data_IF_439313069205
#
_entry.id   IF_439313069205
#
_cell.length_a   1.000
_cell.length_b   1.000
_cell.length_c   1.000
_cell.angle_alpha   90.00
_cell.angle_beta   90.00
_cell.angle_gamma   90.00
#
_symmetry.space_group_name_H-M   'P 1'
#
loop_
_entity.id
_entity.type
_entity.pdbx_description
1 polymer ?
#
# COMPACT_ATOMS: atom_id res chain seq x y z
N UNK A 1 -12.12 -22.93 4.78
CA UNK A 1 -13.00 -21.40 4.27
C UNK A 1 -12.09 -20.52 4.15
N UNK A 2 -12.91 -19.94 2.74
CA UNK A 2 -12.42 -19.06 2.19
C UNK A 2 -12.95 -17.68 2.65
N UNK A 3 -11.30 -17.64 2.87
CA UNK A 3 -11.60 -15.72 4.11
C UNK A 3 -11.54 -14.78 2.63
N UNK A 4 -12.58 -13.82 2.74
CA UNK A 4 -12.32 -12.54 1.89
C UNK A 4 -11.23 -11.72 2.43
N UNK A 5 -10.12 -10.79 1.80
CA UNK A 5 -8.82 -10.65 2.55
C UNK A 5 -9.27 -9.24 2.37
N UNK A 6 -8.93 -8.38 3.52
CA UNK A 6 -8.82 -7.36 3.67
C UNK A 6 -8.15 -5.90 3.24
N UNK A 7 -9.31 -5.65 1.64
CA UNK A 7 -8.49 -4.69 0.76
C UNK A 7 -8.00 -3.66 0.71
N UNK A 8 -6.58 -3.11 1.30
CA UNK A 8 -6.73 -1.25 1.64
C UNK A 8 -5.62 -0.64 0.48
N UNK A 9 -6.07 0.83 0.50
CA UNK A 9 -5.38 1.55 -0.71
C UNK A 9 -4.78 2.41 0.80
N UNK A 10 -3.35 2.51 0.08
CA UNK A 10 -2.49 3.98 0.53
C UNK A 10 -2.58 4.76 -0.59
N UNK A 11 -3.01 6.00 0.01
CA UNK A 11 -3.33 6.98 -1.58
C UNK A 11 -3.84 8.34 -1.01
N UNK A 12 -2.77 9.20 -1.63
CA UNK A 12 -3.03 10.70 -1.23
C UNK A 12 -2.68 11.31 -2.96
N UNK A 13 -3.03 12.40 -2.94
CA UNK A 13 -3.17 13.22 -4.53
C UNK A 13 -1.85 13.65 -4.52
N UNK A 14 -1.07 14.13 -3.51
CA UNK A 14 0.65 14.83 -3.41
C UNK A 14 1.44 13.78 -3.55
N UNK A 15 2.68 14.26 -4.14
CA UNK A 15 3.62 13.47 -3.99
C UNK A 15 4.60 13.64 -2.82
N UNK A 16 5.52 12.17 -2.45
CA UNK A 16 6.38 13.06 -1.34
C UNK A 16 5.95 12.69 -0.14
N UNK A 17 4.80 12.39 -0.35
CA UNK A 17 4.16 12.23 1.43
C UNK A 17 4.59 10.27 2.08
N UNK A 18 5.57 9.71 1.76
CA UNK A 18 6.07 8.50 2.08
C UNK A 18 4.71 7.28 1.91
N UNK A 19 3.53 7.61 0.83
CA UNK A 19 2.55 6.25 0.50
C UNK A 19 3.41 4.76 0.12
N UNK A 20 4.28 4.43 -0.58
CA UNK A 20 4.85 3.55 -1.00
C UNK A 20 6.07 3.54 0.56
N UNK A 21 6.72 3.66 0.74
CA UNK A 21 7.27 3.41 2.01
C UNK A 21 6.57 2.87 3.55
N UNK A 22 5.28 3.74 3.50
CA UNK A 22 4.02 2.97 4.33
C UNK A 22 3.59 1.78 4.22
N UNK A 23 3.21 1.73 2.73
CA UNK A 23 3.15 0.11 2.13
C UNK A 23 4.26 -0.92 2.06
N UNK A 24 5.01 -0.63 2.13
CA UNK A 24 5.99 -1.04 2.31
C UNK A 24 6.12 -1.71 3.84
N UNK A 25 6.24 -0.88 4.74
CA UNK A 25 6.48 -1.10 6.24
C UNK A 25 4.98 -1.32 6.55
N UNK A 26 3.90 -1.26 6.22
CA UNK A 26 3.01 -1.92 7.10
C UNK A 26 2.60 -3.47 6.26
N UNK A 27 3.33 -3.66 4.87
CA UNK A 27 3.45 -5.23 4.53
C UNK A 27 4.10 -5.82 5.72
N UNK A 28 5.67 -5.46 5.65
CA UNK A 28 6.69 -6.19 6.23
C UNK A 28 6.09 -6.34 7.42
N UNK A 29 5.62 -5.63 8.34
CA UNK A 29 4.96 -5.78 9.73
C UNK A 29 3.81 -6.99 10.02
N UNK A 30 2.67 -6.68 8.73
CA UNK A 30 1.69 -7.44 9.33
C UNK A 30 2.48 -9.16 8.65
N UNK A 31 2.89 -9.57 7.84
CA UNK A 31 3.24 -10.03 7.09
C UNK A 31 4.61 -11.41 8.02
N UNK A 32 5.63 -10.20 8.44
CA UNK A 32 6.98 -10.74 9.27
C UNK A 32 6.67 -11.01 11.16
N UNK A 33 5.66 -10.08 11.39
CA UNK A 33 5.66 -10.08 13.01
C UNK A 33 3.77 -10.25 13.26
N UNK A 34 3.17 -9.82 12.62
CA UNK A 34 1.95 -10.32 12.93
C UNK A 34 1.69 -11.72 12.67
N UNK A 35 2.43 -11.98 11.37
CA UNK A 35 2.05 -13.49 10.78
C UNK A 35 1.01 -13.40 9.49
N UNK A 36 0.53 -12.38 9.63
CA UNK A 36 -0.66 -12.81 8.34
C UNK A 36 0.14 -12.95 6.83
N UNK A 37 -0.83 -13.60 5.64
CA UNK A 37 -0.44 -13.39 4.07
C UNK A 37 -0.85 -12.45 3.58
N UNK A 38 0.26 -11.50 3.07
CA UNK A 38 0.38 -10.17 2.62
C UNK A 38 0.58 -10.15 1.19
N UNK A 39 -0.75 -9.42 0.42
CA UNK A 39 -0.14 -9.44 -0.77
C UNK A 39 0.09 -7.77 -1.21
N UNK A 40 1.04 -7.17 -1.60
CA UNK A 40 1.54 -5.93 -1.96
C UNK A 40 0.73 -5.77 -3.63
N UNK A 41 0.15 -4.52 -4.28
CA UNK A 41 0.01 -4.73 -5.51
C UNK A 41 0.31 -3.26 -5.88
N UNK A 42 1.57 -3.27 -6.65
CA UNK A 42 2.11 -1.73 -6.84
C UNK A 42 1.70 -1.50 -8.34
N UNK A 43 0.41 -0.72 -8.13
CA UNK A 43 -0.05 0.23 -9.16
C UNK A 43 0.36 1.82 -9.43
N UNK A 44 1.42 2.20 -8.77
CA UNK A 44 1.97 3.44 -8.98
C UNK A 44 3.02 3.94 -10.71
N UNK A 45 2.02 3.82 -11.38
CA UNK A 45 2.55 3.98 -12.61
C UNK A 45 3.00 5.41 -12.85
N UNK A 46 4.15 6.10 -13.76
CA UNK A 46 5.10 5.30 -14.30
C UNK A 46 6.07 4.82 -13.20
N UNK A 47 6.14 5.36 -12.01
CA UNK A 47 6.94 4.86 -11.07
C UNK A 47 7.65 4.12 -10.55
N UNK A 48 6.43 2.86 -10.41
CA UNK A 48 6.42 1.61 -9.51
C UNK A 48 7.86 1.52 -8.40
N UNK A 49 7.58 2.01 -7.49
CA UNK A 49 8.22 2.78 -6.53
C UNK A 49 8.32 1.54 -4.86
N UNK A 50 7.94 0.49 -5.38
CA UNK A 50 7.49 -0.82 -4.65
C UNK A 50 8.44 -1.48 -5.63
N UNK A 51 8.34 -2.08 -6.42
CA UNK A 51 8.84 -2.99 -7.40
C UNK A 51 10.21 -2.49 -7.65
N UNK A 52 10.39 -1.27 -8.07
CA UNK A 52 11.71 -0.78 -8.35
C UNK A 52 12.56 -0.62 -6.60
N UNK A 53 12.27 -0.83 -6.00
CA UNK A 53 13.19 -0.98 -4.71
C UNK A 53 12.99 -2.28 -4.66
N UNK A 54 12.20 -3.02 -4.94
CA UNK A 54 12.36 -4.96 -4.42
C UNK A 54 13.35 -5.31 -5.73
N UNK A 55 13.42 -4.37 -6.70
CA UNK A 55 14.58 -5.45 -7.97
C UNK A 55 15.83 -5.03 -7.13
N UNK A 56 15.61 -3.64 -6.92
CA UNK A 56 17.44 -3.29 -6.16
C UNK A 56 17.52 -4.25 -4.62
N UNK A 57 16.56 -4.41 -3.78
CA UNK A 57 17.01 -5.65 -2.91
C UNK A 57 17.84 -6.87 -3.30
N UNK A 58 16.78 -7.25 -3.95
CA UNK A 58 16.94 -8.57 -4.97
C UNK A 58 18.22 -8.62 -5.16
N UNK A 59 19.27 -7.54 -6.31
CA UNK A 59 20.23 -7.43 -6.77
C UNK A 59 21.32 -7.23 -5.25
N UNK A 60 20.45 -6.46 -4.77
CA UNK A 60 22.17 -6.32 -3.60
C UNK A 60 22.10 -7.58 -2.79
N UNK A 61 21.09 -8.66 -2.94
CA UNK A 61 21.36 -10.25 -2.10
C UNK A 61 22.01 -11.03 -3.03
N UNK A 62 21.84 -10.59 -4.24
CA UNK A 62 22.72 -11.49 -5.07
C UNK A 62 24.01 -11.25 -5.31
N UNK A 63 24.63 -10.09 -5.06
CA UNK A 63 25.90 -9.71 -4.95
C UNK A 63 26.49 -9.31 -3.79
N UNK A 64 26.10 -9.69 -2.58
CA UNK A 64 26.21 -9.56 -0.99
C UNK A 64 25.39 -10.41 -0.09
N UNK A 65 27.32 -11.41 -0.03
CA UNK A 65 26.90 -12.14 1.17
C UNK A 65 26.41 -11.83 2.30
N UNK A 66 26.84 -10.92 2.77
CA UNK A 66 25.98 -9.91 4.30
C UNK A 66 24.35 -9.81 3.95
N UNK A 67 24.06 -9.06 2.84
CA UNK A 67 22.37 -9.33 2.43
C UNK A 67 21.95 -10.07 2.69
N UNK A 68 22.60 -11.54 1.56
CA UNK A 68 21.88 -12.58 1.44
C UNK A 68 21.84 -13.32 3.09
N UNK A 69 22.92 -13.05 3.88
CA UNK A 69 22.91 -13.76 5.25
C UNK A 69 21.75 -13.00 6.11
N UNK A 70 21.33 -11.82 5.93
CA UNK A 70 20.67 -11.36 6.73
C UNK A 70 18.96 -11.64 6.40
N UNK A 71 18.89 -12.05 5.37
CA UNK A 71 17.65 -12.41 4.13
C UNK A 71 17.83 -14.04 4.70
N UNK A 72 18.18 -14.83 5.09
CA UNK A 72 18.45 -16.39 5.62
C UNK A 72 18.24 -16.10 6.94
N UNK A 73 18.67 -15.15 7.86
CA UNK A 73 18.29 -14.97 9.37
C UNK A 73 16.74 -14.72 9.02
N UNK A 74 16.21 -13.29 8.84
CA UNK A 74 15.16 -13.37 8.68
C UNK A 74 14.10 -14.10 8.18
N UNK A 75 13.89 -15.05 7.62
CA UNK A 75 13.50 -16.52 6.80
C UNK A 75 13.24 -17.39 8.39
N UNK A 76 14.29 -17.73 8.56
CA UNK A 76 14.75 -18.50 9.96
C UNK A 76 13.91 -18.34 11.28
N UNK A 77 14.14 -16.65 11.65
CA UNK A 77 13.39 -16.39 12.48
C UNK A 77 11.92 -15.98 12.37
N UNK A 78 11.31 -15.83 11.29
CA UNK A 78 9.95 -15.92 10.54
C UNK A 78 9.26 -17.34 10.44
N UNK A 79 9.69 -18.17 9.63
CA UNK A 79 9.12 -19.24 9.20
C UNK A 79 8.59 -18.90 7.60
N UNK A 80 8.84 -17.30 7.56
CA UNK A 80 8.27 -16.54 6.15
C UNK A 80 8.77 -16.24 5.12
N UNK A 81 8.59 -16.37 3.78
CA UNK A 81 9.46 -16.07 2.52
C UNK A 81 8.74 -14.58 2.15
N UNK A 82 9.51 -14.03 1.15
CA UNK A 82 9.42 -12.27 1.22
C UNK A 82 7.52 -12.73 0.59
N UNK A 83 7.16 -11.58 0.94
CA UNK A 83 5.55 -11.24 0.40
C UNK A 83 5.60 -11.04 -0.92
N UNK A 84 4.22 -11.70 -1.60
CA UNK A 84 4.16 -11.38 -3.14
C UNK A 84 3.80 -9.74 -3.19
N UNK A 85 4.00 -9.31 -4.43
CA UNK A 85 4.33 -8.12 -5.29
C UNK A 85 3.75 -8.51 -6.71
N UNK A 86 2.68 -7.96 -7.17
CA UNK A 86 2.07 -7.45 -7.98
C UNK A 86 2.17 -6.21 -9.05
N UNK A 87 2.66 -6.14 -9.89
CA UNK A 87 3.04 -4.82 -10.86
C UNK A 87 2.04 -5.34 -11.81
N UNK A 88 0.74 -3.96 -11.95
CA UNK A 88 -0.17 -3.74 -12.56
C UNK A 88 -0.97 -2.11 -12.37
N UNK A 89 -1.42 -1.87 -13.56
CA UNK A 89 -2.11 -0.66 -13.76
C UNK A 89 -3.60 -0.38 -12.79
N UNK A 90 -3.91 0.54 -12.42
CA UNK A 90 -5.29 0.12 -12.03
C UNK A 90 -6.32 -0.53 -12.14
N UNK A 91 -6.47 -0.10 -13.40
CA UNK A 91 -7.84 -1.11 -14.17
C UNK A 91 -7.50 -2.63 -14.16
N UNK A 92 -6.11 -3.19 -14.21
CA UNK A 92 -6.23 -4.61 -13.93
C UNK A 92 -6.12 -5.21 -12.48
N UNK A 93 -6.07 -4.25 -11.62
CA UNK A 93 -5.72 -4.73 -10.26
C UNK A 93 -6.62 -5.78 -9.85
N UNK A 94 -7.54 -5.93 -10.14
CA UNK A 94 -8.83 -6.75 -9.56
C UNK A 94 -8.74 -7.99 -9.93
N UNK A 95 -8.09 -8.43 -11.65
CA UNK A 95 -8.07 -9.03 -12.32
C UNK A 95 -6.70 -10.02 -11.93
N UNK A 96 -5.92 -9.27 -11.46
CA UNK A 96 -4.54 -10.00 -11.38
C UNK A 96 -4.16 -10.64 -9.89
N UNK A 97 -5.04 -9.78 -9.18
CA UNK A 97 -4.93 -10.26 -7.80
C UNK A 97 -5.90 -11.82 -7.92
N UNK A 98 -6.90 -11.40 -9.04
CA UNK A 98 -8.25 -13.29 -8.65
C UNK A 98 -7.39 -14.07 -9.19
N UNK A 99 -6.43 -13.64 -10.55
CA UNK A 99 -5.59 -14.86 -11.30
C UNK A 99 -3.95 -15.78 -9.99
N UNK A 100 -3.66 -14.87 -9.38
CA UNK A 100 -3.01 -14.80 -8.01
C UNK A 100 -3.82 -15.64 -7.31
N UNK A 101 -4.70 -15.73 -7.09
CA UNK A 101 -5.64 -16.44 -5.81
C UNK A 101 -6.30 -17.84 -6.12
N UNK A 102 -6.41 -17.61 -7.83
CA UNK A 102 -6.80 -19.09 -8.52
C UNK A 102 -5.55 -20.14 -8.59
N UNK A 103 -3.99 -19.27 -8.60
CA UNK A 103 -3.10 -20.00 -8.50
C UNK A 103 -2.77 -20.55 -7.06
N UNK A 104 -3.28 -20.42 -5.94
CA UNK A 104 -3.41 -20.96 -5.19
C UNK A 104 -2.91 -20.40 -3.64
N UNK A 105 -2.74 -18.81 -4.27
CA UNK A 105 -1.93 -17.68 -2.84
C UNK A 105 -3.63 -17.36 -2.06
N UNK A 106 -3.48 -17.17 -1.15
CA UNK A 106 -4.87 -16.35 -0.86
C UNK A 106 -4.46 -16.01 0.77
N UNK A 107 -3.85 -14.66 0.04
CA UNK A 107 -3.94 -13.52 1.47
C UNK A 107 -4.85 -12.96 2.35
N UNK A 108 -4.45 -12.55 3.19
CA UNK A 108 -5.42 -12.33 3.97
C UNK A 108 -5.35 -10.68 4.21
N UNK A 109 -4.08 -10.08 4.02
CA UNK A 109 -4.52 -9.00 3.65
C UNK A 109 -3.72 -8.18 1.77
N UNK A 110 -4.08 -7.84 1.20
CA UNK A 110 -4.04 -7.22 0.41
C UNK A 110 -3.82 -5.29 0.35
N UNK A 111 -2.97 -4.96 -0.03
CA UNK A 111 -2.19 -3.49 -0.17
C UNK A 111 -1.95 -2.98 -1.55
N UNK A 112 -2.62 -2.00 -1.38
CA UNK A 112 -2.88 -1.11 -2.63
C UNK A 112 -1.83 0.10 -2.94
N UNK A 113 -0.73 0.12 -3.47
CA UNK A 113 -0.07 1.22 -3.50
C UNK A 113 -0.69 2.12 -4.62
N UNK A 114 -0.95 3.45 -4.59
CA UNK A 114 -1.81 4.22 -6.10
C UNK A 114 -0.99 5.16 -6.13
N UNK A 115 -1.18 5.55 -7.72
CA UNK A 115 -0.82 6.89 -8.00
C UNK A 115 -0.77 7.93 -6.99
N UNK A 116 -0.44 9.52 -7.47
CA UNK A 116 -0.98 10.60 -6.75
C UNK A 116 -2.21 10.78 -7.45
N UNK A 117 -2.54 10.97 -8.81
CA UNK A 117 -3.22 11.12 -9.19
C UNK A 117 -4.84 10.63 -9.37
N UNK A 118 -5.83 10.38 -8.90
CA UNK A 118 -7.38 9.94 -8.79
C UNK A 118 -7.50 10.07 -10.17
N UNK A 119 -7.28 11.15 -11.04
CA UNK A 119 -7.54 10.96 -12.53
C UNK A 119 -7.09 9.70 -13.02
N UNK A 120 -5.84 8.93 -12.44
CA UNK A 120 -5.43 8.31 -13.56
C UNK A 120 -6.85 7.40 -13.94
N UNK A 121 -6.81 6.42 -14.94
CA UNK A 121 -7.38 5.60 -15.36
C UNK A 121 -7.98 4.38 -14.48
N UNK A 122 -8.85 4.07 -13.52
CA UNK A 122 -9.41 3.05 -13.34
C UNK A 122 -9.13 3.31 -11.76
N UNK A 123 -8.70 4.50 -11.67
CA UNK A 123 -8.12 4.72 -9.65
C UNK A 123 -9.54 4.70 -9.14
N UNK A 124 -10.53 5.36 -9.75
CA UNK A 124 -11.90 5.43 -8.56
C UNK A 124 -12.31 4.43 -8.33
N UNK A 125 -12.50 3.85 -9.41
CA UNK A 125 -13.44 2.26 -9.63
C UNK A 125 -12.48 1.56 -8.56
N UNK A 126 -11.25 1.44 -8.51
CA UNK A 126 -10.51 0.27 -8.27
C UNK A 126 -10.82 1.09 -6.44
N UNK A 127 -10.75 1.81 -5.93
CA UNK A 127 -11.03 2.37 -4.63
C UNK A 127 -12.01 2.06 -4.28
N UNK A 128 -13.24 2.62 -5.04
CA UNK A 128 -14.76 2.06 -4.49
C UNK A 128 -14.51 0.61 -4.29
N UNK A 129 -13.93 -0.56 -4.70
CA UNK A 129 -14.18 -1.79 -4.30
C UNK A 129 -13.43 -2.02 -3.42
N UNK A 130 -12.61 -1.16 -2.35
CA UNK A 130 -11.79 -1.78 -1.48
C UNK A 130 -12.80 -1.54 -0.19
N UNK A 131 -11.81 -2.07 0.67
CA UNK A 131 -12.93 -1.57 2.36
C UNK A 131 -12.44 -0.29 3.12
N UNK A 132 -10.91 -0.03 2.49
CA UNK A 132 -10.34 1.14 3.34
C UNK A 132 -9.13 1.63 2.36
N UNK A 133 -9.44 3.66 3.15
CA UNK A 133 -7.69 4.05 2.46
C UNK A 133 -7.66 4.46 3.63
N UNK A 134 -6.25 4.68 3.27
CA UNK A 134 -5.23 5.03 4.49
C UNK A 134 -4.41 6.13 3.32
N UNK A 135 -5.03 7.30 4.10
CA UNK A 135 -4.21 9.12 3.11
C UNK A 135 -3.13 9.49 4.22
N UNK A 136 -2.05 9.46 3.92
CA UNK A 136 -1.02 9.64 4.75
C UNK A 136 -0.52 11.29 4.81
N UNK A 137 -0.63 11.96 5.66
CA UNK A 137 -0.51 13.58 5.91
C UNK A 137 0.94 13.89 6.58
N UNK A 138 1.35 14.81 5.22
CA UNK A 138 2.82 15.62 6.43
C UNK A 138 2.82 16.78 6.90
N UNK A 139 3.20 17.32 7.49
CA UNK A 139 3.30 18.68 8.65
C UNK A 139 3.62 19.49 7.76
N UNK A 140 2.55 19.71 6.65
CA UNK A 140 2.97 20.90 5.59
C UNK A 140 1.56 21.60 5.29
N UNK A 141 1.25 22.80 5.58
CA UNK A 141 0.22 23.31 5.09
C UNK A 141 -0.83 22.88 3.94
N UNK A 142 -0.08 22.72 2.65
CA UNK A 142 -0.60 22.74 1.43
C UNK A 142 -1.35 21.46 1.31
N UNK A 143 -0.20 20.15 1.82
CA UNK A 143 0.10 18.86 1.66
C UNK A 143 -1.08 18.65 2.36
N UNK A 144 -1.70 19.32 3.49
CA UNK A 144 -2.70 18.43 4.79
C UNK A 144 -4.33 19.27 3.90
N UNK A 145 -4.49 20.46 3.21
CA UNK A 145 -5.48 20.74 2.95
C UNK A 145 -5.55 20.05 1.74
N UNK A 146 -4.83 20.06 0.95
CA UNK A 146 -5.05 18.93 -0.56
C UNK A 146 -5.79 17.20 0.62
N UNK A 147 -4.82 16.83 0.89
CA UNK A 147 -5.17 15.42 1.72
C UNK A 147 -6.63 15.30 2.51
N UNK A 148 -7.07 16.56 3.45
CA UNK A 148 -8.09 16.73 4.00
C UNK A 148 -9.28 16.98 2.93
N UNK A 149 -9.38 17.39 1.94
CA UNK A 149 -9.96 18.13 0.64
C UNK A 149 -10.18 16.20 0.13
N UNK A 150 -9.32 15.71 -0.28
CA UNK A 150 -9.25 14.42 -0.40
C UNK A 150 -9.93 13.24 -0.14
N UNK A 151 -9.96 13.45 1.54
CA UNK A 151 -10.40 12.45 2.01
C UNK A 151 -11.84 12.69 2.68
N UNK A 152 -12.32 13.94 2.39
CA UNK A 152 -13.32 14.30 2.33
C UNK A 152 -14.21 13.95 0.96
N UNK A 153 -13.65 14.24 0.04
CA UNK A 153 -14.24 13.67 -1.38
C UNK A 153 -14.50 12.33 -1.46
N UNK A 154 -13.13 11.34 -1.08
CA UNK A 154 -13.54 9.95 -0.76
C UNK A 154 -14.83 9.13 0.34
N UNK A 155 -14.91 9.88 1.21
CA UNK A 155 -16.06 10.23 2.18
C UNK A 155 -17.42 10.08 1.66
N UNK A 156 -17.62 11.34 1.28
CA UNK A 156 -18.67 11.85 0.78
C UNK A 156 -19.38 10.97 -0.57
N UNK A 157 -18.34 10.53 -1.61
CA UNK A 157 -18.77 10.33 -2.96
C UNK A 157 -18.59 8.44 -3.08
N UNK A 158 -17.80 8.30 -2.13
CA UNK A 158 -17.58 6.66 -2.14
C UNK A 158 -18.05 5.72 -0.62
N UNK A 159 -17.56 6.87 0.67
CA UNK A 159 -17.77 5.64 1.29
C UNK A 159 -19.03 5.84 2.16
N UNK A 160 -19.51 6.90 2.03
CA UNK A 160 -21.00 6.82 1.93
C UNK A 160 -22.23 6.05 1.78
N UNK A 161 -21.83 6.02 0.21
CA UNK A 161 -22.46 5.19 -0.96
C UNK A 161 -22.44 3.32 -0.50
N UNK A 162 -24.04 2.96 -0.06
CA UNK A 162 -23.93 2.14 0.20
C UNK A 162 -23.65 1.31 -0.77
N UNK A 163 -24.02 0.87 -2.11
CA UNK A 163 -23.54 0.24 -3.21
C UNK A 163 -22.58 -0.35 -3.58
N UNK A 164 -21.40 0.53 -2.60
CA UNK A 164 -20.17 0.50 -3.20
C UNK A 164 -19.53 -0.40 -1.79
N UNK A 165 -18.27 -0.61 -1.98
CA UNK A 165 -17.09 -1.41 -0.95
C UNK A 165 -16.87 -0.70 -0.18
N UNK A 166 -16.23 -0.08 -0.29
CA UNK A 166 -15.36 1.17 0.32
C UNK A 166 -16.30 1.82 1.90
N UNK A 167 -15.57 1.62 2.87
CA UNK A 167 -16.77 1.82 3.76
C UNK A 167 -15.80 2.80 5.20
N UNK A 168 -14.12 2.71 4.70
CA UNK A 168 -13.41 3.79 5.41
C UNK A 168 -12.32 4.54 5.05
N UNK A 169 -12.27 5.83 5.55
CA UNK A 169 -10.99 6.53 4.89
C UNK A 169 -10.37 7.03 6.16
N UNK A 170 -9.05 6.66 6.25
CA UNK A 170 -8.40 6.62 7.49
C UNK A 170 -7.06 7.78 7.28
N UNK A 171 -6.88 8.89 8.00
CA UNK A 171 -5.80 9.57 7.89
C UNK A 171 -5.06 9.91 9.31
N UNK A 172 -3.54 9.74 8.65
CA UNK A 172 -2.64 9.11 9.42
C UNK A 172 -1.41 10.30 9.21
N UNK A 173 -0.28 10.88 10.43
CA UNK A 173 0.96 11.22 9.73
C UNK A 173 1.87 10.48 9.94
N UNK A 174 2.64 10.91 8.56
CA UNK A 174 3.83 10.70 8.07
C UNK A 174 4.99 11.29 8.36
N UNK A 175 6.41 11.12 8.33
CA UNK A 175 7.70 12.32 8.22
C UNK A 175 7.06 12.99 9.70
N UNK A 176 7.01 13.01 10.83
CA UNK A 176 6.61 13.54 12.10
C UNK A 176 8.52 13.91 12.02
N UNK A 177 8.88 14.94 12.60
CA UNK A 177 10.18 15.40 12.94
C UNK A 177 9.17 16.09 14.38
N UNK A 178 9.95 15.36 15.72
CA UNK A 178 9.52 15.99 17.07
C UNK A 178 10.43 16.83 17.67
N UNK A 179 11.61 17.22 16.72
CA UNK A 179 12.09 18.37 16.74
C UNK A 179 11.68 20.05 16.18
N UNK A 180 10.93 19.62 15.21
CA UNK A 180 9.94 20.54 14.75
C UNK A 180 8.83 21.30 15.77
N UNK A 181 8.86 22.44 16.42
CA UNK A 181 7.54 22.78 16.69
C UNK A 181 7.19 24.08 15.65
N UNK A 182 6.06 23.53 15.46
CA UNK A 182 5.33 24.47 14.65
C UNK A 182 4.79 24.94 15.43
N UNK A 183 4.76 26.91 15.65
CA UNK A 183 3.55 27.70 16.62
C UNK A 183 2.19 27.17 15.45
N UNK A 184 1.18 27.11 16.58
CA UNK A 184 -0.05 27.17 16.34
C UNK A 184 -0.71 28.18 16.07
#
# INVERSE_FOLDING_TARGET
>A
MNITPASIAVCNQKGGVGKSTFTVLLASYLHYIVGHDVLVVDCDYPQWSIHAQRERELSLIEHDDYHKLLLIRQFKATGRKLWPLLKCMPPEASEEVERLRQSGYNPRIILYDLPGTVNAEGVIRLLASLDAVFVPLKADKVVMESALSFARSLTNNLAQNPALTLRSVYLFWTMIDRRERTPL
#
